data_IF_074549126323
#
_entry.id   IF_074549126323
#
_cell.length_a   1.000
_cell.length_b   1.000
_cell.length_c   1.000
_cell.angle_alpha   90.00
_cell.angle_beta   90.00
_cell.angle_gamma   90.00
#
_symmetry.space_group_name_H-M   'P 1'
#
loop_
_entity.id
_entity.type
_entity.pdbx_description
1 polymer ?
#
# COMPACT_ATOMS: atom_id res chain seq x y z
N UNK A 1 -18.84 -18.28 15.86
CA UNK A 1 -17.51 -18.21 15.76
C UNK A 1 -17.26 -18.55 14.02
N UNK A 2 -16.61 -17.96 13.61
CA UNK A 2 -16.25 -17.50 12.25
C UNK A 2 -15.22 -18.10 11.52
N UNK A 3 -15.38 -19.08 10.71
CA UNK A 3 -14.82 -19.93 9.67
C UNK A 3 -13.27 -19.09 9.35
N UNK A 4 -12.91 -17.89 9.77
CA UNK A 4 -11.90 -17.06 9.52
C UNK A 4 -10.60 -16.93 10.91
N UNK A 5 -10.64 -17.94 11.59
CA UNK A 5 -9.77 -17.73 12.67
C UNK A 5 -8.67 -18.83 12.70
N UNK A 6 -9.06 -19.84 11.84
CA UNK A 6 -8.39 -21.34 12.25
C UNK A 6 -7.14 -21.52 11.04
N UNK A 7 -7.46 -20.89 9.59
CA UNK A 7 -6.49 -20.72 8.78
C UNK A 7 -5.33 -19.38 8.54
N UNK A 8 -4.00 -19.57 9.12
CA UNK A 8 -3.65 -18.31 8.19
C UNK A 8 -3.59 -18.23 6.95
N UNK A 9 -4.61 -18.10 6.16
CA UNK A 9 -4.16 -17.54 4.98
C UNK A 9 -3.69 -16.37 4.67
N UNK A 10 -2.61 -16.73 4.97
CA UNK A 10 -1.11 -15.82 4.79
C UNK A 10 -1.24 -14.90 3.64
N UNK A 11 -2.19 -14.49 2.51
CA UNK A 11 -1.60 -14.10 1.57
C UNK A 11 -1.93 -12.77 1.25
N UNK A 12 -2.54 -11.75 1.98
CA UNK A 12 -2.57 -10.57 1.89
C UNK A 12 -3.00 -9.77 3.42
N UNK A 13 -2.71 -8.97 4.19
CA UNK A 13 -2.85 -7.87 4.95
C UNK A 13 -3.76 -6.75 4.73
N UNK A 14 -5.50 -7.17 5.22
CA UNK A 14 -5.84 -5.77 4.80
C UNK A 14 -4.89 -4.19 5.66
N UNK A 15 -5.22 -2.97 4.71
CA UNK A 15 -4.57 -1.94 5.06
C UNK A 15 -5.60 -0.61 4.22
N UNK A 16 -5.60 -0.05 5.38
CA UNK A 16 -6.12 1.36 4.46
C UNK A 16 -5.21 2.52 4.01
N UNK A 17 -6.01 2.78 2.76
CA UNK A 17 -4.97 3.64 2.00
C UNK A 17 -5.99 5.11 1.26
N UNK A 18 -5.14 5.82 0.35
CA UNK A 18 -6.19 6.98 -0.22
C UNK A 18 -6.11 6.55 -1.73
N UNK A 19 -7.35 7.19 -2.20
CA UNK A 19 -7.73 7.82 -3.11
C UNK A 19 -8.34 9.05 -3.75
N UNK A 20 -7.35 9.86 -4.38
CA UNK A 20 -8.08 11.66 -4.06
C UNK A 20 -7.82 12.00 -3.01
N UNK A 21 -9.30 12.03 -2.53
CA UNK A 21 -10.02 12.70 -1.15
C UNK A 21 -10.60 11.62 -0.57
N UNK A 22 -10.93 10.66 -0.80
CA UNK A 22 -11.27 9.09 -0.16
C UNK A 22 -10.41 8.42 0.48
N UNK A 23 -10.60 8.06 1.61
CA UNK A 23 -10.39 6.77 2.59
C UNK A 23 -10.61 5.50 1.44
N UNK A 24 -9.97 4.52 0.92
CA UNK A 24 -10.37 3.59 0.81
C UNK A 24 -9.46 1.74 1.14
N UNK A 25 -10.26 1.20 1.36
CA UNK A 25 -9.73 -0.34 1.64
C UNK A 25 -8.56 -1.03 0.63
N UNK A 26 -7.49 -1.27 1.02
CA UNK A 26 -6.00 -1.86 0.45
C UNK A 26 -5.29 -3.23 1.01
N UNK A 27 -4.84 -3.96 0.19
CA UNK A 27 -4.03 -5.35 0.51
C UNK A 27 -3.16 -4.88 0.67
N UNK A 28 -1.77 -5.50 1.53
CA UNK A 28 -0.54 -5.83 1.51
C UNK A 28 -0.26 -6.94 1.53
N UNK A 29 0.89 -7.36 -0.08
CA UNK A 29 0.77 -8.83 -0.15
C UNK A 29 2.22 -9.02 0.89
N UNK A 30 1.92 -9.88 1.56
CA UNK A 30 2.58 -10.60 2.88
C UNK A 30 3.47 -11.66 2.21
N UNK A 31 3.92 -12.23 0.99
CA UNK A 31 4.52 -13.21 -0.11
C UNK A 31 4.65 -13.05 -1.07
N UNK A 32 5.50 -13.62 -1.41
CA UNK A 32 6.40 -13.54 -3.02
C UNK A 32 6.71 -12.82 -3.51
N UNK A 33 7.47 -12.39 -4.62
CA UNK A 33 7.85 -11.44 -5.76
C UNK A 33 7.57 -10.05 -5.54
N UNK A 34 6.31 -9.85 -4.92
CA UNK A 34 6.04 -8.51 -4.48
C UNK A 34 5.45 -8.21 -2.79
N UNK A 35 6.11 -9.13 -2.19
CA UNK A 35 6.25 -8.39 -0.92
C UNK A 35 6.00 -7.67 -0.05
N UNK A 36 5.61 -6.84 0.73
CA UNK A 36 5.27 -5.36 1.25
C UNK A 36 4.51 -4.52 0.12
N UNK A 37 4.48 -5.26 -1.37
CA UNK A 37 3.26 -3.98 -2.04
C UNK A 37 2.12 -4.11 -1.73
N UNK A 38 1.83 -2.88 -1.78
CA UNK A 38 0.29 -2.32 -1.11
C UNK A 38 -0.43 -2.21 -2.45
N UNK A 39 -1.74 -3.38 -2.60
CA UNK A 39 -2.20 -3.10 -4.04
C UNK A 39 -3.98 -2.84 -3.62
N UNK A 40 -4.73 -2.23 -4.67
CA UNK A 40 -5.91 -2.59 -4.66
C UNK A 40 -6.88 -4.00 -4.59
N UNK A 41 -6.55 -4.69 -5.13
CA UNK A 41 -7.25 -5.99 -5.85
C UNK A 41 -5.68 -7.11 -5.19
N UNK A 42 -6.00 -8.45 -4.04
CA UNK A 42 -4.92 -9.39 -3.43
C UNK A 42 -4.55 -10.30 -4.75
N UNK A 43 -5.44 -10.25 -5.79
CA UNK A 43 -4.81 -11.17 -6.77
C UNK A 43 -3.52 -10.52 -7.52
N UNK A 44 -3.57 -9.38 -7.27
CA UNK A 44 -2.21 -8.66 -7.65
C UNK A 44 -1.04 -9.11 -7.01
N UNK A 45 -1.32 -9.55 -5.88
CA UNK A 45 0.30 -9.91 -4.89
C UNK A 45 1.09 -11.27 -6.13
N UNK A 46 -0.18 -12.37 -6.78
CA UNK A 46 0.69 -13.76 -7.46
C UNK A 46 1.05 -13.36 -8.71
N UNK A 47 0.46 -12.34 -9.40
CA UNK A 47 0.87 -11.73 -10.67
C UNK A 47 1.70 -11.95 -11.15
N UNK A 48 2.48 -11.75 -12.35
CA UNK A 48 4.39 -11.46 -12.40
C UNK A 48 4.27 -10.06 -12.49
N UNK A 49 5.76 -9.74 -12.22
CA UNK A 49 6.07 -8.59 -12.74
C UNK A 49 6.26 -7.51 -14.35
N UNK A 50 5.86 -6.83 -14.33
CA UNK A 50 5.95 -5.65 -15.27
C UNK A 50 7.56 -5.39 -15.31
N UNK A 51 8.46 -5.83 -16.14
CA UNK A 51 9.52 -5.22 -16.08
C UNK A 51 9.80 -3.85 -16.95
N UNK A 52 8.87 -3.50 -17.99
CA UNK A 52 8.95 -2.19 -18.38
C UNK A 52 8.44 -1.35 -17.51
N UNK A 53 7.53 -1.60 -16.62
CA UNK A 53 6.86 -0.69 -15.66
C UNK A 53 8.27 -0.34 -14.97
N UNK A 54 8.95 -1.57 -14.08
CA UNK A 54 9.64 -1.52 -12.85
C UNK A 54 11.20 -0.45 -13.63
N UNK A 55 11.73 -0.69 -14.75
CA UNK A 55 12.76 0.45 -15.76
C UNK A 55 11.94 1.73 -15.24
N UNK A 56 11.18 1.79 -16.08
CA UNK A 56 10.59 3.10 -16.31
C UNK A 56 10.33 4.16 -14.68
N UNK A 57 9.63 3.43 -13.95
CA UNK A 57 9.83 3.78 -12.75
C UNK A 57 11.29 3.81 -11.81
N UNK A 58 12.57 3.05 -12.37
CA UNK A 58 13.54 3.12 -12.30
C UNK A 58 14.02 4.69 -12.43
N UNK A 59 13.92 4.65 -13.24
CA UNK A 59 14.53 5.95 -14.38
C UNK A 59 13.61 7.16 -13.71
N UNK A 60 12.44 6.89 -13.24
CA UNK A 60 11.75 8.14 -13.02
C UNK A 60 12.04 8.75 -11.81
N UNK A 61 12.49 7.59 -10.34
CA UNK A 61 12.90 8.34 -9.39
C UNK A 61 14.11 8.52 -9.26
N UNK A 62 15.18 8.03 -9.91
CA UNK A 62 16.66 8.94 -10.32
C UNK A 62 16.19 10.05 -10.72
N UNK A 63 15.66 10.53 -11.42
CA UNK A 63 15.40 11.87 -12.09
C UNK A 63 14.52 13.04 -11.32
N UNK A 64 13.43 12.56 -10.33
CA UNK A 64 12.38 13.36 -9.55
C UNK A 64 12.26 13.00 -8.37
N UNK A 65 13.35 11.67 -7.21
CA UNK A 65 12.90 11.40 -6.47
C UNK A 65 12.97 12.24 -5.48
N UNK A 66 13.67 13.18 -5.05
CA UNK A 66 13.96 14.29 -4.12
C UNK A 66 12.46 15.12 -3.93
N UNK A 67 12.32 15.78 -5.20
CA UNK A 67 11.05 16.26 -5.66
C UNK A 67 9.67 15.93 -4.98
N UNK A 68 9.91 14.54 -5.41
CA UNK A 68 8.76 13.51 -5.26
C UNK A 68 8.19 13.43 -3.90
N UNK A 69 9.42 13.50 -2.99
CA UNK A 69 9.61 13.07 -1.50
C UNK A 69 9.21 14.08 -0.72
N UNK A 70 9.07 15.77 -1.18
CA UNK A 70 8.92 16.76 -0.93
C UNK A 70 7.56 16.60 -0.97
N UNK A 71 7.34 16.57 -2.04
CA UNK A 71 5.59 16.90 -2.28
C UNK A 71 4.38 15.50 -1.16
N UNK A 72 5.31 14.42 -1.44
CA UNK A 72 4.45 13.14 -0.34
C UNK A 72 4.52 14.12 0.99
N UNK A 73 5.49 14.29 1.41
CA UNK A 73 5.56 14.72 2.80
C UNK A 73 5.04 15.64 3.11
N UNK A 74 4.84 16.94 1.87
CA UNK A 74 3.88 17.95 2.56
C UNK A 74 2.12 17.10 2.09
N UNK A 75 1.94 16.54 1.58
CA UNK A 75 0.44 15.57 1.48
C UNK A 75 0.41 14.61 2.52
N UNK A 76 1.04 14.67 3.44
CA UNK A 76 1.18 13.63 4.29
C UNK A 76 0.41 14.48 5.76
N UNK A 77 1.25 15.77 5.73
CA UNK A 77 1.04 16.56 6.81
C UNK A 77 -0.25 17.11 6.72
N UNK A 78 -0.55 17.73 5.21
CA UNK A 78 -1.83 18.94 5.45
C UNK A 78 -3.13 17.97 4.67
N UNK A 79 -3.19 17.03 4.05
CA UNK A 79 -4.14 16.39 3.42
C UNK A 79 -4.70 15.67 4.85
N UNK A 80 -6.11 16.19 5.30
CA UNK A 80 -7.24 15.13 6.06
C UNK A 80 -7.46 13.98 5.93
N UNK A 81 -7.10 13.22 4.56
CA UNK A 81 -7.46 11.79 4.41
C UNK A 81 -6.64 11.00 4.54
N UNK A 82 -5.34 11.57 4.07
CA UNK A 82 -3.99 11.59 4.92
C UNK A 82 -3.85 10.75 6.70
N UNK A 83 -3.92 11.71 7.22
CA UNK A 83 -4.29 11.81 8.34
C UNK A 83 -4.96 10.89 9.00
N UNK A 84 -6.54 10.32 8.17
CA UNK A 84 -7.39 9.55 9.15
C UNK A 84 -6.99 8.10 8.58
N UNK A 85 -5.89 8.14 7.26
CA UNK A 85 -5.10 7.16 6.77
C UNK A 85 -4.37 5.94 8.30
N UNK A 86 -3.41 7.16 8.16
CA UNK A 86 -2.30 6.80 9.36
C UNK A 86 -3.05 6.60 10.79
N UNK A 87 -3.87 7.06 11.15
CA UNK A 87 -4.65 6.96 12.36
C UNK A 87 -5.33 5.36 12.38
N UNK A 88 -6.00 4.99 11.33
CA UNK A 88 -6.52 3.78 11.03
C UNK A 88 -5.59 2.67 10.78
N UNK A 89 -4.60 3.02 10.11
CA UNK A 89 -3.32 2.07 10.15
C UNK A 89 -2.69 1.45 11.18
N UNK A 90 -2.56 2.87 12.22
CA UNK A 90 -2.10 2.66 13.86
C UNK A 90 -3.03 1.88 14.94
N UNK A 91 -4.59 1.92 14.49
CA UNK A 91 -5.39 1.46 15.64
C UNK A 91 -5.03 -0.19 14.87
N UNK A 92 -4.62 -0.36 13.48
CA UNK A 92 -5.07 -2.04 13.02
C UNK A 92 -3.54 -2.37 13.52
N UNK A 93 -2.68 -1.82 13.93
CA UNK A 93 -1.25 -2.26 14.45
C UNK A 93 -1.46 -2.96 16.05
N UNK A 94 -2.10 -2.07 16.93
CA UNK A 94 -2.28 -2.58 17.74
C UNK A 94 -2.97 -3.71 18.97
N UNK A 95 -3.67 -4.39 17.66
CA UNK A 95 -4.75 -5.55 17.40
C UNK A 95 -4.07 -6.48 16.88
#
# INVERSE_FOLDING_TARGET
MIISDILPTNETKMIFGRKGKSVVKKYRCSFGRKKGRIVSNPSVCSAPLDIKKRMIMKKMKARMGARLQRKIKFTKRFNPASRRVASLNKSLRRK
#
